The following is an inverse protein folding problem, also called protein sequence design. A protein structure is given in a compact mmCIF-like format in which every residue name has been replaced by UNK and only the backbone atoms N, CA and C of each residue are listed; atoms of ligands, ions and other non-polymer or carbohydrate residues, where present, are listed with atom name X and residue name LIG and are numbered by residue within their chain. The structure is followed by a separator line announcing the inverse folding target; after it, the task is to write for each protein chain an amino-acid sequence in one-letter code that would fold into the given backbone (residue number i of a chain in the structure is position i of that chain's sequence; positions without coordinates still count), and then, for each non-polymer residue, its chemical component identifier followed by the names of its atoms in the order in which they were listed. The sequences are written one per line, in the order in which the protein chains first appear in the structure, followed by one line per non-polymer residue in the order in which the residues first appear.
data_IF_910336533821
#
_entry.id   IF_910336533821
#
_cell.length_a   1.000
_cell.length_b   1.000
_cell.length_c   1.000
_cell.angle_alpha   90.00
_cell.angle_beta   90.00
_cell.angle_gamma   90.00
#
_symmetry.space_group_name_H-M   'P 1'
#
loop_
_entity.id
_entity.type
_entity.pdbx_description
1 polymer ?
#
# COMPACT_ATOMS: atom_id res chain seq x y z
N UNK A 1 -2.35 -17.28 -4.32
CA UNK A 1 -0.18 -17.30 -4.74
C UNK A 1 -0.56 -16.55 -6.09
N UNK A 2 -0.06 -15.89 -6.27
CA UNK A 2 0.23 -14.28 -7.52
C UNK A 2 1.17 -15.45 -8.66
N UNK A 3 0.68 -15.84 -9.72
CA UNK A 3 1.59 -16.44 -10.89
C UNK A 3 2.56 -15.20 -11.60
N UNK A 4 2.75 -13.93 -11.50
CA UNK A 4 3.43 -13.34 -12.01
C UNK A 4 4.73 -13.83 -12.49
N UNK A 5 5.58 -12.66 -12.83
CA UNK A 5 6.93 -12.77 -13.07
C UNK A 5 7.67 -12.47 -11.93
N UNK A 6 9.27 -12.76 -11.53
CA UNK A 6 10.04 -12.45 -10.57
C UNK A 6 10.26 -11.36 -10.44
N UNK A 7 10.31 -10.87 -11.82
CA UNK A 7 10.98 -9.25 -11.97
C UNK A 7 10.00 -8.25 -12.80
N UNK A 8 10.26 -7.10 -12.89
CA UNK A 8 9.33 -6.37 -13.61
C UNK A 8 10.29 -5.30 -14.63
N UNK A 9 9.94 -4.56 -15.62
CA UNK A 9 11.02 -3.37 -16.19
C UNK A 9 9.83 -2.26 -15.76
N UNK A 10 10.84 -1.02 -14.84
CA UNK A 10 9.71 -0.10 -14.27
C UNK A 10 10.17 1.31 -15.35
N UNK A 11 9.81 1.67 -16.08
CA UNK A 11 9.68 2.60 -17.39
C UNK A 11 9.64 4.12 -16.50
N UNK A 12 9.91 5.09 -16.78
CA UNK A 12 9.64 6.54 -17.36
C UNK A 12 8.50 6.90 -16.92
N UNK A 13 7.69 7.54 -16.26
CA UNK A 13 6.42 8.48 -16.05
C UNK A 13 6.35 9.24 -17.15
N UNK A 14 4.95 9.22 -17.94
CA UNK A 14 5.09 9.73 -19.18
C UNK A 14 5.83 10.03 -20.38
N UNK A 15 6.70 9.08 -20.11
CA UNK A 15 7.51 8.37 -21.90
C UNK A 15 8.09 6.73 -21.55
N UNK A 16 6.64 5.80 -21.89
CA UNK A 16 6.60 4.61 -21.88
C UNK A 16 7.26 4.03 -22.94
N UNK A 17 8.33 2.73 -22.65
CA UNK A 17 8.94 2.20 -23.60
C UNK A 17 10.58 3.01 -22.65
N UNK A 18 10.81 3.75 -21.89
CA UNK A 18 11.99 4.31 -21.37
C UNK A 18 12.30 3.61 -20.10
N UNK A 19 13.02 2.15 -20.30
CA UNK A 19 13.36 1.52 -19.16
C UNK A 19 14.37 2.25 -18.18
N UNK A 20 13.89 2.49 -16.63
CA UNK A 20 14.59 2.90 -16.01
C UNK A 20 15.41 1.96 -15.03
N UNK A 21 14.56 0.84 -14.40
CA UNK A 21 15.56 -0.13 -13.83
C UNK A 21 14.49 -1.41 -13.96
N UNK A 22 15.33 -2.56 -13.74
CA UNK A 22 14.28 -4.06 -13.32
C UNK A 22 14.82 -4.26 -12.28
N UNK A 23 13.20 -4.55 -11.55
CA UNK A 23 12.96 -4.94 -9.94
C UNK A 23 12.81 -5.85 -9.58
N UNK A 24 12.95 -6.46 -8.55
CA UNK A 24 12.42 -7.70 -8.22
C UNK A 24 10.52 -7.28 -7.76
N UNK A 25 10.01 -8.22 -7.79
CA UNK A 25 8.57 -8.20 -7.69
C UNK A 25 8.27 -8.33 -6.16
N UNK A 26 7.01 -7.78 -5.39
CA UNK A 26 6.69 -8.32 -4.77
C UNK A 26 5.13 -8.44 -4.58
N UNK A 27 4.41 -9.28 -3.74
CA UNK A 27 3.29 -9.05 -3.34
C UNK A 27 2.40 -8.48 -2.25
N UNK A 28 3.24 -7.75 -1.31
CA UNK A 28 2.86 -7.41 0.24
C UNK A 28 3.59 -5.96 -0.13
N UNK A 29 3.36 -5.01 0.59
CA UNK A 29 3.16 -3.80 0.32
C UNK A 29 3.31 -2.93 1.54
N UNK A 30 3.94 -1.83 1.81
CA UNK A 30 3.51 -1.11 3.08
C UNK A 30 2.10 -0.61 3.19
N UNK A 31 1.38 -0.52 4.51
CA UNK A 31 0.38 0.57 4.39
C UNK A 31 0.79 2.07 4.49
N UNK A 32 0.30 2.72 3.63
CA UNK A 32 0.38 4.39 3.62
C UNK A 32 -0.47 5.23 5.19
N UNK A 33 -1.62 4.79 4.45
CA UNK A 33 -2.70 5.14 5.14
C UNK A 33 -3.83 5.77 4.86
N UNK A 34 -4.79 6.47 4.35
CA UNK A 34 -6.32 6.60 4.10
C UNK A 34 -6.61 7.72 3.02
N UNK A 35 -5.20 8.35 2.57
CA UNK A 35 -5.20 9.39 1.53
C UNK A 35 -4.89 8.87 0.63
N UNK A 36 -5.29 9.60 -0.43
CA UNK A 36 -5.05 8.90 -1.92
C UNK A 36 -3.53 8.83 -2.46
N UNK A 37 -2.49 7.76 -3.02
CA UNK A 37 -1.49 7.99 -3.02
C UNK A 37 -0.97 8.80 -4.52
N UNK A 38 -2.11 8.95 -5.41
CA UNK A 38 -1.89 9.90 -6.88
C UNK A 38 -1.82 11.13 -5.94
N UNK A 39 -2.12 11.86 -4.86
CA UNK A 39 -1.25 13.14 -4.81
C UNK A 39 0.38 12.50 -3.94
N UNK A 40 0.76 12.14 -4.25
CA UNK A 40 1.97 12.00 -3.77
C UNK A 40 3.09 11.98 -5.50
N UNK A 41 2.25 12.03 -6.28
CA UNK A 41 3.44 11.87 -7.79
C UNK A 41 3.41 13.50 -7.99
N UNK A 42 3.48 14.71 -7.10
CA UNK A 42 3.75 15.95 -7.27
C UNK A 42 4.37 16.83 -5.93
N UNK A 43 5.30 15.67 -5.45
CA UNK A 43 5.76 16.36 -3.94
C UNK A 43 6.98 17.25 -4.03
N UNK A 44 6.42 18.66 -3.13
CA UNK A 44 7.21 20.28 -3.63
C UNK A 44 8.81 19.38 -3.11
N UNK A 45 9.67 19.59 -3.96
CA UNK A 45 11.45 19.73 -3.35
C UNK A 45 11.54 19.98 -1.49
N UNK A 46 11.73 18.99 -1.05
CA UNK A 46 11.76 19.36 0.92
C UNK A 46 10.68 18.77 1.21
N UNK A 47 9.37 17.95 0.62
CA UNK A 47 8.61 18.02 1.60
C UNK A 47 8.51 16.45 1.28
N UNK A 48 7.75 15.51 2.30
CA UNK A 48 7.82 14.38 2.21
C UNK A 48 5.65 14.02 1.62
N UNK A 49 5.82 13.41 0.83
CA UNK A 49 4.63 12.57 0.87
C UNK A 49 3.89 11.74 1.82
N UNK A 50 3.08 11.95 2.42
CA UNK A 50 2.91 11.08 3.94
C UNK A 50 1.44 11.48 4.14
N UNK A 51 0.97 9.96 4.56
CA UNK A 51 -0.50 9.55 5.32
C UNK A 51 -0.30 9.45 6.80
N UNK A 52 -2.15 8.69 7.08
CA UNK A 52 -1.83 8.23 8.07
C UNK A 52 -1.52 6.87 8.73
N UNK A 53 -1.01 6.31 8.25
CA UNK A 53 -0.22 5.10 7.98
C UNK A 53 1.24 4.90 8.73
N UNK A 54 2.09 3.88 8.83
CA UNK A 54 3.56 3.92 9.43
C UNK A 54 4.04 4.07 7.99
N UNK A 55 4.47 3.71 7.36
CA UNK A 55 5.23 4.05 6.04
C UNK A 55 4.57 4.97 5.18
N UNK A 56 5.44 5.53 4.64
CA UNK A 56 5.64 7.02 4.08
C UNK A 56 7.18 7.02 3.24
N UNK A 57 6.86 8.01 2.13
CA UNK A 57 8.15 8.45 2.12
C UNK A 57 9.20 9.14 3.00
N UNK A 58 10.16 8.45 3.27
CA UNK A 58 11.23 8.08 4.29
C UNK A 58 11.00 8.51 5.65
N UNK A 59 10.09 7.11 5.59
CA UNK A 59 9.59 6.98 6.86
C UNK A 59 10.43 6.89 7.77
N UNK A 60 10.29 7.62 9.05
CA UNK A 60 11.11 7.15 10.59
C UNK A 60 10.35 6.90 11.92
N UNK A 61 9.18 5.98 11.79
CA UNK A 61 8.54 5.45 12.34
C UNK A 61 8.84 4.76 13.26
N UNK A 62 8.76 4.96 14.99
CA UNK A 62 8.93 4.25 15.55
C UNK A 62 7.69 3.07 16.22
N UNK A 63 7.94 1.83 16.44
CA UNK A 63 6.49 1.40 17.82
C UNK A 63 6.16 2.21 18.82
N UNK A 64 6.72 3.16 19.11
CA UNK A 64 5.90 3.72 20.43
C UNK A 64 5.10 5.04 19.32
N UNK A 65 5.22 5.47 18.31
CA UNK A 65 4.64 6.48 17.74
C UNK A 65 3.59 5.84 17.13
N UNK A 66 3.02 4.74 17.09
CA UNK A 66 1.55 3.87 17.34
C UNK A 66 0.82 3.88 17.76
N UNK A 67 0.24 5.04 18.39
CA UNK A 67 -1.11 5.47 19.66
C UNK A 67 -2.10 4.44 19.83
N UNK A 68 -2.57 3.83 18.37
CA UNK A 68 -3.64 2.90 17.89
C UNK A 68 -3.42 1.66 19.03
N UNK A 69 -2.25 0.96 18.86
CA UNK A 69 -1.75 -0.08 19.47
C UNK A 69 -1.43 -1.08 17.75
N UNK A 70 -0.44 -1.40 18.31
CA UNK A 70 0.46 -2.48 17.52
C UNK A 70 -0.30 -3.61 16.95
N UNK A 71 -1.37 -3.73 17.92
CA UNK A 71 -2.39 -5.26 17.54
C UNK A 71 -3.81 -4.59 17.33
N UNK A 72 -3.63 -3.38 16.48
CA UNK A 72 -5.05 -2.43 15.79
C UNK A 72 -4.53 -1.82 14.58
N UNK A 73 -3.53 -1.67 14.44
CA UNK A 73 -2.83 -1.04 13.24
C UNK A 73 -2.34 -2.01 12.20
N UNK A 74 -2.55 -1.58 11.05
CA UNK A 74 -1.88 -2.73 9.86
C UNK A 74 -0.94 -1.97 9.11
N UNK A 75 -0.14 -2.61 8.89
CA UNK A 75 1.47 -2.70 8.70
C UNK A 75 1.53 -2.52 6.79
N UNK A 76 1.47 -3.57 6.86
CA UNK A 76 1.19 -4.64 5.22
C UNK A 76 0.63 -5.83 4.88
N UNK A 77 -0.25 -4.79 3.56
CA UNK A 77 -1.35 -5.88 2.73
C UNK A 77 -1.09 -6.53 1.75
N UNK A 78 -1.62 -7.30 1.85
CA UNK A 78 -1.34 -8.23 -0.05
C UNK A 78 -2.17 -7.02 -0.85
N UNK A 79 -1.32 -7.28 -2.22
CA UNK A 79 -1.58 -6.87 -3.66
C UNK A 79 -0.82 -7.56 -4.69
N UNK A 80 -1.95 -8.04 -5.49
CA UNK A 80 -2.33 -9.08 -6.96
C UNK A 80 -1.49 -8.39 -7.89
N UNK A 81 -0.68 -8.76 -8.83
CA UNK A 81 0.06 -8.19 -10.13
C UNK A 81 -1.32 -8.21 -10.82
N UNK A 82 -0.88 -7.02 -11.69
CA UNK A 82 -1.90 -6.87 -12.87
C UNK A 82 -0.84 -6.79 -14.17
N UNK A 83 -0.79 -7.65 -14.73
CA UNK A 83 -0.03 -7.37 -16.04
C UNK A 83 -0.24 -7.18 -16.74
N UNK A 84 -1.37 -6.89 -16.96
CA UNK A 84 -2.39 -6.48 -17.99
C UNK A 84 -2.31 -4.73 -18.11
N UNK A 85 -2.28 -3.87 -16.93
CA UNK A 85 -2.01 -3.18 -16.17
C UNK A 85 -0.38 -2.33 -16.29
N UNK A 86 0.43 -3.39 -16.34
CA UNK A 86 1.83 -3.13 -15.90
C UNK A 86 2.39 -2.76 -14.29
N UNK A 87 1.09 -3.48 -13.66
CA UNK A 87 1.02 -3.22 -12.00
C UNK A 87 1.77 -3.88 -11.48
N UNK A 88 2.66 -3.41 -11.32
CA UNK A 88 4.10 -4.39 -10.29
C UNK A 88 4.05 -3.77 -8.76
N UNK A 89 4.68 -4.63 -7.70
CA UNK A 89 4.89 -4.10 -6.31
C UNK A 89 6.41 -4.84 -6.11
N UNK A 90 7.07 -3.81 -5.43
CA UNK A 90 8.37 -4.19 -4.81
C UNK A 90 8.66 -3.75 -3.90
N UNK A 91 9.63 -4.20 -3.06
CA UNK A 91 10.34 -3.39 -2.07
C UNK A 91 11.92 -2.71 -2.17
N UNK A 92 12.17 -2.80 -3.55
CA UNK A 92 13.37 -2.47 -3.46
C UNK A 92 13.70 -0.20 -3.25
N UNK A 93 12.71 -0.11 -3.29
CA UNK A 93 12.37 1.10 -2.89
C UNK A 93 12.33 2.08 -4.52
N UNK A 94 11.90 2.90 -3.78
CA UNK A 94 11.29 4.88 -5.26
C UNK A 94 12.58 5.33 -5.81
N UNK A 95 11.77 4.52 -7.38
CA UNK A 95 13.07 5.19 -8.46
C UNK A 95 12.58 6.29 -8.75
N UNK A 96 13.55 7.78 -8.43
CA UNK A 96 13.08 8.28 -9.40
C UNK A 96 12.71 8.44 -10.76
N UNK A 97 11.42 9.33 -11.00
CA UNK A 97 10.96 9.29 -12.41
C UNK A 97 10.54 8.14 -13.06
N UNK A 98 10.74 7.11 -11.99
CA UNK A 98 9.03 6.10 -12.47
C UNK A 98 8.04 5.70 -12.17
N UNK A 99 7.41 5.28 -13.29
CA UNK A 99 6.06 5.38 -13.60
C UNK A 99 5.39 4.85 -11.79
N UNK A 100 4.03 5.35 -11.72
CA UNK A 100 3.21 5.03 -10.10
C UNK A 100 4.41 5.05 -8.85
N UNK A 101 5.89 5.38 -8.64
CA UNK A 101 6.62 4.46 -7.62
C UNK A 101 6.00 4.70 -6.57
N UNK A 102 5.20 5.55 -6.11
CA UNK A 102 4.95 5.74 -4.40
C UNK A 102 4.03 4.24 -4.02
N UNK A 103 3.00 4.22 -5.42
CA UNK A 103 2.31 3.08 -5.08
C UNK A 103 2.83 1.58 -5.33
N UNK A 104 3.56 1.85 -6.14
CA UNK A 104 4.31 0.23 -6.71
C UNK A 104 5.05 -0.17 -4.71
N UNK A 105 5.21 -0.07 -3.82
CA UNK A 105 5.90 0.16 -2.72
C UNK A 105 4.56 0.17 -1.18
N UNK A 106 3.72 1.25 -1.44
CA UNK A 106 3.07 1.34 -0.99
C UNK A 106 1.25 1.39 -1.28
N UNK A 107 0.22 0.97 -0.31
CA UNK A 107 -1.28 1.31 -0.62
C UNK A 107 -1.92 2.01 0.34
N UNK A 108 -2.73 2.30 0.01
CA UNK A 108 -3.86 3.37 0.43
C UNK A 108 -5.41 2.10 1.02
N UNK A 109 -5.82 2.91 2.03
CA UNK A 109 -6.85 2.39 2.16
C UNK A 109 -8.15 3.49 1.90
N UNK A 110 -8.01 4.04 0.88
CA UNK A 110 -9.37 4.99 0.51
C UNK A 110 -10.46 4.15 -0.33
N UNK A 111 -9.95 2.81 -0.94
CA UNK A 111 -11.21 1.60 -1.08
C UNK A 111 -10.88 0.43 -0.23
N UNK A 112 -12.05 -0.16 -0.33
CA UNK A 112 -12.10 -1.53 0.59
C UNK A 112 -11.06 -2.70 -0.33
N UNK A 113 -10.82 -3.72 0.82
CA UNK A 113 -9.94 -4.43 -0.07
C UNK A 113 -10.83 -4.89 -1.33
N UNK A 114 -9.87 -5.46 -2.21
CA UNK A 114 -10.05 -6.17 -3.63
C UNK A 114 -11.21 -5.25 -4.49
N UNK A 115 -11.90 -3.96 -4.22
CA UNK A 115 -12.80 -2.76 -4.69
C UNK A 115 -12.78 -3.20 -5.91
N UNK A 116 -13.97 -3.18 -6.86
CA UNK A 116 -14.18 -3.05 -8.65
C UNK A 116 -13.43 -1.70 -9.04
N UNK A 117 -13.26 -0.69 -8.53
CA UNK A 117 -12.49 0.85 -9.08
C UNK A 117 -11.18 -0.24 -9.57
N UNK A 118 -10.43 -1.19 -8.16
CA UNK A 118 -8.89 -1.53 -8.50
C UNK A 118 -8.07 -0.20 -9.20
N UNK A 119 -8.20 0.56 -8.10
CA UNK A 119 -6.81 1.33 -8.60
C UNK A 119 -5.63 0.88 -8.24
N UNK A 120 -4.24 1.21 -8.61
CA UNK A 120 -3.01 0.49 -8.97
C UNK A 120 -2.79 0.83 -6.52
N UNK A 121 -3.23 1.66 -6.06
CA UNK A 121 -3.09 1.94 -4.76
C UNK A 121 -3.66 0.90 -3.73
N UNK A 122 -4.59 0.45 -4.28
CA UNK A 122 -6.10 -0.62 -3.73
C UNK A 122 -4.88 -1.95 -3.59
N UNK A 123 -5.59 -2.65 -1.92
CA UNK A 123 -4.84 -3.41 -1.77
C UNK A 123 -6.17 -4.54 -2.32
N UNK A 124 -5.10 -5.81 -2.97
CA UNK A 124 -6.11 -6.66 -3.69
C UNK A 124 -5.37 -8.20 -3.64
N UNK A 125 -6.27 -8.97 -4.22
CA UNK A 125 -5.59 -10.17 -3.94
C UNK A 125 -6.63 -11.45 -5.26
N UNK A 126 -6.34 -12.49 -5.41
CA UNK A 126 -6.36 -13.41 -6.50
C UNK A 126 -7.64 -14.08 -5.78
N UNK A 127 -7.29 -14.07 -4.16
CA UNK A 127 -8.49 -14.52 -2.93
C UNK A 127 -9.95 -14.16 -3.33
N UNK A 128 -10.88 -14.52 -3.00
CA UNK A 128 -12.47 -13.81 -3.02
C UNK A 128 -12.41 -13.19 -1.39
N UNK A 129 -12.92 -12.52 -1.38
CA UNK A 129 -14.00 -12.28 -0.38
C UNK A 129 -13.24 -11.14 0.57
N UNK A 130 -11.88 -10.70 0.31
CA UNK A 130 -10.77 -10.08 1.00
C UNK A 130 -9.25 -10.09 0.79
N UNK A 131 -8.29 -9.68 1.92
CA UNK A 131 -6.67 -9.81 1.52
C UNK A 131 -6.61 -9.63 2.68
N UNK A 132 -4.90 -10.42 2.85
CA UNK A 132 -4.35 -10.73 3.88
C UNK A 132 -3.39 -9.28 4.43
N UNK A 133 -3.33 -9.55 5.78
CA UNK A 133 -2.64 -7.97 6.53
C UNK A 133 -2.23 -8.47 7.59
N UNK A 134 -0.94 -8.35 7.96
CA UNK A 134 0.43 -7.89 8.55
C UNK A 134 -0.11 -7.00 10.04
N UNK A 135 -0.50 -7.33 11.10
CA UNK A 135 -0.42 -6.29 12.18
C UNK A 135 0.69 -5.59 12.58
N UNK A 136 1.11 -4.46 13.32
CA UNK A 136 2.19 -3.99 14.34
C UNK A 136 2.33 -5.32 15.26
N UNK A 137 1.66 -5.69 15.68
CA UNK A 137 1.77 -6.87 16.91
C UNK A 137 2.20 -8.38 16.09
N UNK A 138 2.39 -8.61 15.12
CA UNK A 138 2.89 -9.54 13.92
C UNK A 138 2.06 -10.41 13.76
N UNK A 139 0.80 -10.44 13.76
CA UNK A 139 -0.59 -11.29 13.48
C UNK A 139 -1.24 -10.82 12.35
N UNK A 140 -1.23 -12.14 11.41
CA UNK A 140 -1.83 -11.66 9.88
C UNK A 140 -3.32 -12.63 10.42
N UNK A 141 -4.18 -11.21 9.67
CA UNK A 141 -5.81 -11.58 9.25
C UNK A 141 -5.95 -11.07 7.94
N UNK A 142 -6.72 -11.67 7.89
CA UNK A 142 -8.02 -11.33 6.56
C UNK A 142 -8.78 -10.71 6.69
N UNK A 143 -8.51 -9.85 5.85
CA UNK A 143 -9.74 -8.45 6.19
C UNK A 143 -11.01 -8.37 4.75
N UNK A 144 -11.83 -8.63 4.88
CA UNK A 144 -12.83 -8.83 4.29
C UNK A 144 -13.35 -7.86 2.92
N UNK A 145 -13.99 -7.90 1.96
CA UNK A 145 -13.84 -6.72 1.30
C UNK A 145 -15.36 -6.28 1.74
N UNK A 146 -16.05 -6.55 2.56
CA UNK A 146 -17.10 -5.87 2.55
C UNK A 146 -16.91 -5.53 3.77
N UNK A 147 -15.93 -4.92 4.68
CA UNK A 147 -15.46 -4.32 5.83
C UNK A 147 -16.22 -2.89 5.84
N UNK A 148 -16.61 -2.15 6.21
CA UNK A 148 -17.03 -0.56 6.89
C UNK A 148 -15.99 -0.11 6.54
N UNK A 149 -15.61 1.00 5.03
CA UNK A 149 -14.81 1.96 4.88
C UNK A 149 -14.40 2.43 5.88
N UNK A 150 -14.82 3.28 6.66
CA UNK A 150 -14.26 4.19 7.52
C UNK A 150 -13.60 3.05 8.59
N UNK A 151 -13.68 2.26 9.21
CA UNK A 151 -13.22 1.12 10.14
C UNK A 151 -11.68 0.51 9.42
N UNK A 152 -11.77 0.43 8.24
CA UNK A 152 -10.76 -0.08 7.49
C UNK A 152 -10.04 1.07 7.39
N UNK A 153 -9.87 2.40 6.98
CA UNK A 153 -9.03 3.47 7.38
C UNK A 153 -8.75 3.44 8.77
N UNK A 154 -9.42 3.22 9.64
CA UNK A 154 -9.14 3.74 11.25
C UNK A 154 -7.94 2.52 11.75
N UNK A 155 -8.03 1.27 10.87
CA UNK A 155 -7.51 0.08 11.16
C UNK A 155 -6.05 0.90 10.26
N UNK A 156 -5.86 1.64 8.96
CA UNK A 156 -4.69 1.75 8.77
C UNK A 156 -3.78 3.01 9.39
N UNK A 157 -4.62 3.55 10.20
CA UNK A 157 -3.96 5.15 11.24
C UNK A 157 -2.96 4.58 12.51
N UNK A 158 -2.11 5.03 12.53
CA UNK A 158 -1.11 5.06 13.53
C UNK A 158 -1.56 5.92 14.86
N UNK A 159 -2.04 7.10 14.61
CA UNK A 159 -2.45 7.97 15.41
C UNK A 159 -3.85 8.44 15.25
N UNK A 160 -5.38 7.91 15.32
CA UNK A 160 -6.54 7.97 15.26
C UNK A 160 -6.98 7.42 16.72
N UNK A 161 -7.51 8.55 17.34
CA UNK A 161 -8.24 8.45 18.43
C UNK A 161 -9.63 8.17 18.07
N UNK A 162 -9.97 7.14 17.00
CA UNK A 162 -11.22 6.57 16.45
C UNK A 162 -11.16 5.11 16.80
N UNK A 163 -12.75 5.24 17.52
CA UNK A 163 -13.30 3.68 18.26
C UNK A 163 -13.12 2.30 17.24
N UNK A 164 -12.19 1.58 17.11
CA UNK A 164 -12.00 0.42 17.18
C UNK A 164 -12.74 -0.74 17.49
N UNK A 165 -13.11 -0.83 17.00
CA UNK A 165 -14.37 -1.80 18.04
C UNK A 165 -14.51 -3.10 16.69
N UNK A 166 -13.56 -3.90 16.31
CA UNK A 166 -13.47 -5.21 15.73
C UNK A 166 -13.83 -6.61 16.00
N UNK A 167 -14.89 -7.40 16.19
CA UNK A 167 -15.43 -8.30 16.98
C UNK A 167 -15.27 -9.26 15.58
#
# INVERSE_FOLDING_TARGET
SDPGPNTFELEEEGSPGTVLAKLARANYIGVFGSDELDDCEIVTPGTNCKSSGLFYQNSNTRFRDVTDGLSQTLFVGERKTDATAGWYSTWVGAVPEGEETFARILGATDHVPNDPASHFDDFSSHHTGGTQFLFGDGRVRFITENIDKTVYQSLSSIRGGELTSFE
#
